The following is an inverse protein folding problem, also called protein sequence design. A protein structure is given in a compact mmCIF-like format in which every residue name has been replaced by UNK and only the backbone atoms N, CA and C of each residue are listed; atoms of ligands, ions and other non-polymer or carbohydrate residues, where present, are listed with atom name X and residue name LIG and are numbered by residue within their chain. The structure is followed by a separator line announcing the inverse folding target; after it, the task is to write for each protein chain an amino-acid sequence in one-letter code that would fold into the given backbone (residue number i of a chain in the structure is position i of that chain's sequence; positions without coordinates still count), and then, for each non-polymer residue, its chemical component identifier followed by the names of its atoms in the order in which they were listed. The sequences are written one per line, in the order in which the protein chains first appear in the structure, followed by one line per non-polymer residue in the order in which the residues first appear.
data_IF_650617493891
#
_entry.id   IF_650617493891
#
_cell.length_a   1.000
_cell.length_b   1.000
_cell.length_c   1.000
_cell.angle_alpha   90.00
_cell.angle_beta   90.00
_cell.angle_gamma   90.00
#
_symmetry.space_group_name_H-M   'P 1'
#
loop_
_entity.id
_entity.type
_entity.pdbx_description
1 polymer ?
#
# COMPACT_ATOMS: atom_id res chain seq x y z
N UNK A 1 55.38 5.39 74.01
CA UNK A 1 54.67 4.08 73.74
C UNK A 1 53.24 3.56 74.54
N UNK A 2 52.54 3.40 73.45
CA UNK A 2 52.70 2.79 72.77
C UNK A 2 50.99 2.89 71.54
N UNK A 3 50.74 2.94 70.87
CA UNK A 3 49.83 3.24 69.51
C UNK A 3 48.64 2.18 69.33
N UNK A 4 47.54 1.85 69.90
CA UNK A 4 46.82 1.39 68.78
C UNK A 4 46.44 0.75 67.49
N UNK A 5 46.92 -0.04 66.62
CA UNK A 5 46.62 -0.28 65.52
C UNK A 5 45.54 -0.78 65.25
N UNK A 6 44.32 -0.46 64.53
CA UNK A 6 42.87 -1.21 64.43
C UNK A 6 43.17 -1.19 62.77
N UNK A 7 43.24 -2.98 63.22
CA UNK A 7 43.44 -3.52 61.60
C UNK A 7 42.06 -3.16 60.78
N UNK A 8 41.54 -2.66 59.57
CA UNK A 8 40.55 -2.71 58.42
C UNK A 8 40.61 -4.06 57.72
N UNK A 9 39.79 -5.06 57.44
CA UNK A 9 39.28 -5.30 56.96
C UNK A 9 38.99 -5.02 55.49
N UNK A 10 39.36 -5.09 54.71
CA UNK A 10 39.11 -4.65 53.24
C UNK A 10 38.13 -5.82 52.50
N UNK A 11 37.04 -5.76 52.42
CA UNK A 11 36.47 -6.66 51.73
C UNK A 11 36.44 -6.59 50.23
N UNK A 12 37.17 -7.25 49.53
CA UNK A 12 37.26 -6.97 47.99
C UNK A 12 35.58 -7.78 47.25
N UNK A 13 35.23 -6.97 46.86
CA UNK A 13 33.44 -7.00 45.92
C UNK A 13 34.01 -7.46 45.11
N UNK A 14 34.08 -8.90 44.28
CA UNK A 14 33.63 -9.34 43.01
C UNK A 14 32.85 -8.54 41.95
N UNK A 15 32.82 -7.30 41.24
CA UNK A 15 31.52 -7.43 40.51
C UNK A 15 31.88 -8.49 39.50
N UNK A 16 30.69 -9.28 39.11
CA UNK A 16 30.39 -10.13 38.02
C UNK A 16 29.58 -9.20 36.77
N UNK A 17 30.67 -8.68 36.17
CA UNK A 17 30.02 -8.28 34.80
C UNK A 17 29.50 -9.44 34.00
N UNK A 18 28.20 -9.68 34.11
CA UNK A 18 26.69 -9.98 33.35
C UNK A 18 27.14 -9.08 31.54
N UNK A 19 28.19 -9.44 30.93
CA UNK A 19 27.75 -9.01 30.12
C UNK A 19 26.88 -9.65 28.89
N UNK A 20 25.65 -8.57 28.75
CA UNK A 20 24.33 -8.74 27.69
C UNK A 20 24.74 -8.79 26.64
N UNK A 21 24.55 -9.86 25.90
CA UNK A 21 24.72 -9.81 24.36
C UNK A 21 23.67 -9.74 24.15
N UNK A 22 24.19 -8.44 23.29
CA UNK A 22 22.76 -7.80 22.57
C UNK A 22 22.60 -8.78 21.28
N UNK A 23 21.90 -9.39 21.03
CA UNK A 23 21.16 -10.10 19.45
C UNK A 23 21.18 -9.54 19.29
N UNK A 24 22.23 -8.83 18.41
CA UNK A 24 21.80 -7.76 16.38
C UNK A 24 20.73 -8.41 15.93
N UNK A 25 19.27 -8.24 16.25
CA UNK A 25 18.59 -8.55 14.93
C UNK A 25 18.95 -7.84 13.83
N UNK A 26 19.72 -8.56 12.78
CA UNK A 26 20.01 -7.83 11.77
C UNK A 26 18.82 -8.19 10.63
N UNK A 27 17.57 -7.08 10.50
CA UNK A 27 17.00 -6.84 9.67
C UNK A 27 17.26 -7.53 8.80
N UNK A 28 16.42 -8.74 7.90
CA UNK A 28 16.09 -9.43 6.58
C UNK A 28 16.47 -8.48 5.40
N UNK A 29 17.70 -8.19 4.90
CA UNK A 29 17.51 -7.47 3.48
C UNK A 29 16.44 -8.01 2.96
N UNK A 30 15.57 -6.83 2.26
CA UNK A 30 14.70 -6.81 1.62
C UNK A 30 15.61 -6.89 0.07
N UNK A 31 15.47 -8.36 -0.66
CA UNK A 31 16.08 -8.16 -1.97
C UNK A 31 16.00 -7.03 -2.29
N UNK A 32 17.45 -6.60 -2.61
CA UNK A 32 17.34 -5.19 -4.10
C UNK A 32 16.52 -5.62 -4.90
N UNK A 33 15.64 -4.68 -5.39
CA UNK A 33 14.95 -4.15 -6.53
C UNK A 33 16.24 -4.70 -8.00
N UNK A 34 15.81 -5.13 -8.94
CA UNK A 34 16.81 -4.88 -10.03
C UNK A 34 16.30 -3.72 -11.19
N UNK A 35 16.67 -3.24 -11.46
CA UNK A 35 16.66 -1.70 -12.41
C UNK A 35 16.19 -2.28 -13.48
N UNK A 36 17.36 -3.39 -14.00
CA UNK A 36 17.13 -4.35 -15.25
C UNK A 36 15.82 -4.86 -15.66
N UNK A 37 15.65 -5.56 -14.59
CA UNK A 37 14.30 -6.24 -14.64
C UNK A 37 12.67 -5.46 -15.02
N UNK A 38 11.77 -6.34 -15.27
CA UNK A 38 10.70 -5.39 -15.43
C UNK A 38 10.28 -5.78 -13.84
N UNK A 39 8.85 -4.65 -13.91
CA UNK A 39 8.32 -5.48 -12.55
C UNK A 39 7.92 -6.52 -12.57
N UNK A 40 6.97 -7.41 -13.13
CA UNK A 40 6.69 -8.82 -12.62
C UNK A 40 7.92 -9.77 -12.74
N UNK A 41 8.93 -9.51 -12.34
CA UNK A 41 10.44 -10.23 -12.34
C UNK A 41 10.53 -9.56 -10.88
N UNK A 42 10.67 -8.82 -10.29
CA UNK A 42 10.72 -8.13 -8.91
C UNK A 42 9.67 -7.98 -7.98
N UNK A 43 8.59 -7.91 -8.65
CA UNK A 43 7.18 -8.74 -8.10
C UNK A 43 6.55 -9.24 -7.79
N UNK A 44 5.80 -10.59 -7.39
CA UNK A 44 4.75 -11.41 -7.35
C UNK A 44 3.68 -10.52 -7.96
N UNK A 45 3.50 -10.59 -9.25
CA UNK A 45 2.04 -10.04 -9.51
C UNK A 45 0.99 -11.65 -10.26
N UNK A 46 1.44 -12.34 -9.92
CA UNK A 46 0.20 -13.59 -10.18
C UNK A 46 -0.78 -13.27 -10.14
N UNK A 47 -1.33 -12.71 -8.64
CA UNK A 47 -2.43 -11.96 -8.30
C UNK A 47 -2.81 -10.91 -8.40
N UNK A 48 -2.44 -10.06 -10.13
CA UNK A 48 -3.11 -8.80 -9.98
C UNK A 48 -3.16 -8.79 -11.79
N UNK A 49 -4.22 -7.84 -11.75
CA UNK A 49 -4.74 -7.29 -13.26
C UNK A 49 -4.54 -5.88 -12.82
N UNK A 50 -3.82 -5.46 -14.13
CA UNK A 50 -3.40 -3.97 -14.12
C UNK A 50 -4.28 -3.33 -14.99
N UNK A 51 -5.06 -2.20 -14.51
CA UNK A 51 -5.89 -1.08 -14.98
C UNK A 51 -5.23 -0.02 -15.56
N UNK A 52 -4.97 0.06 -17.10
CA UNK A 52 -4.00 1.32 -17.88
C UNK A 52 -5.05 2.56 -17.90
N UNK A 53 -4.60 3.71 -18.13
CA UNK A 53 -5.30 5.09 -18.45
C UNK A 53 -5.63 5.08 -20.12
N UNK A 54 -5.50 4.03 -20.56
CA UNK A 54 -5.74 3.86 -21.90
C UNK A 54 -6.71 3.12 -22.46
N UNK A 55 -7.09 3.04 -23.94
CA UNK A 55 -8.16 2.26 -24.07
C UNK A 55 -9.36 3.05 -24.91
N UNK A 56 -10.64 2.25 -24.65
CA UNK A 56 -11.72 3.16 -25.18
C UNK A 56 -12.60 4.14 -23.99
N UNK A 57 -13.43 4.95 -24.18
CA UNK A 57 -14.42 5.71 -23.29
C UNK A 57 -15.00 5.27 -22.37
N UNK A 58 -15.26 5.04 -21.11
CA UNK A 58 -15.62 3.78 -20.16
C UNK A 58 -15.20 2.90 -20.28
N UNK A 59 -14.00 2.14 -20.87
CA UNK A 59 -13.57 0.65 -20.59
C UNK A 59 -11.98 1.21 -20.78
N UNK A 60 -11.39 0.81 -19.80
CA UNK A 60 -9.96 1.58 -19.65
C UNK A 60 -9.23 -0.18 -20.35
N UNK A 61 -8.11 -0.25 -20.79
CA UNK A 61 -7.58 -1.92 -21.21
C UNK A 61 -7.16 -2.23 -19.65
N UNK A 62 -6.63 -3.34 -19.57
CA UNK A 62 -6.74 -3.93 -18.65
C UNK A 62 -5.00 -5.41 -19.40
N UNK A 63 -4.45 -5.04 -18.20
CA UNK A 63 -3.47 -6.51 -18.58
C UNK A 63 -3.10 -7.45 -17.50
N UNK A 64 -3.71 -8.60 -17.69
CA UNK A 64 -3.77 -10.03 -17.13
C UNK A 64 -2.85 -10.40 -16.60
N UNK A 65 -2.84 -11.17 -15.43
CA UNK A 65 -1.89 -11.47 -14.59
C UNK A 65 -0.82 -12.59 -14.93
N UNK A 66 -1.47 -13.07 -16.56
CA UNK A 66 0.05 -13.96 -17.12
C UNK A 66 0.62 -13.07 -17.67
N UNK A 67 0.18 -11.50 -18.36
CA UNK A 67 1.03 -10.54 -18.86
C UNK A 67 1.93 -9.86 -18.11
N UNK A 68 1.87 -9.44 -16.99
CA UNK A 68 2.45 -8.62 -15.88
C UNK A 68 3.79 -10.31 -15.52
N UNK A 69 2.99 -11.22 -15.11
CA UNK A 69 4.13 -12.30 -14.84
C UNK A 69 5.22 -12.22 -15.84
N UNK A 70 4.94 -12.15 -17.35
CA UNK A 70 5.57 -12.35 -18.61
C UNK A 70 6.60 -10.65 -18.85
N UNK A 71 6.65 -10.24 -17.72
CA UNK A 71 7.39 -9.51 -17.68
C UNK A 71 6.47 -7.58 -18.39
N UNK A 72 5.63 -8.15 -18.90
CA UNK A 72 4.77 -6.45 -19.19
C UNK A 72 4.80 -5.21 -18.70
N UNK A 73 5.68 -4.07 -19.30
CA UNK A 73 5.96 -2.73 -18.51
C UNK A 73 5.91 -1.88 -19.92
N UNK A 74 5.43 -0.82 -19.65
CA UNK A 74 4.76 0.17 -20.43
C UNK A 74 5.21 1.83 -19.95
N UNK A 75 4.88 2.54 -20.82
CA UNK A 75 4.98 4.19 -20.05
C UNK A 75 4.22 4.41 -18.88
N UNK A 76 2.90 3.59 -18.53
CA UNK A 76 1.96 4.17 -17.13
C UNK A 76 2.19 2.77 -16.78
N UNK A 77 3.36 2.11 -16.85
CA UNK A 77 3.73 1.01 -16.22
C UNK A 77 5.08 0.31 -16.07
N UNK A 78 5.64 0.53 -15.50
CA UNK A 78 7.32 0.30 -15.95
C UNK A 78 8.41 0.01 -14.19
N UNK A 79 9.07 -0.55 -14.45
CA UNK A 79 10.29 -0.20 -13.31
C UNK A 79 11.02 0.67 -13.51
N UNK A 80 11.32 1.45 -12.47
CA UNK A 80 12.41 2.72 -12.48
C UNK A 80 14.18 2.34 -12.82
N UNK A 81 14.40 2.33 -13.85
CA UNK A 81 16.05 2.30 -13.85
C UNK A 81 17.21 2.77 -13.17
N UNK A 82 16.62 3.92 -12.09
CA UNK A 82 17.70 4.23 -10.99
C UNK A 82 17.77 3.61 -9.58
N UNK A 83 16.36 2.82 -9.20
CA UNK A 83 16.21 2.21 -8.08
C UNK A 83 15.36 0.90 -8.22
N UNK A 84 14.74 0.28 -9.42
CA UNK A 84 14.06 -0.63 -9.61
C UNK A 84 12.46 -0.77 -8.84
N UNK A 85 12.04 0.53 -8.92
CA UNK A 85 10.80 0.21 -8.00
C UNK A 85 10.12 0.24 -9.29
N UNK A 86 8.41 -0.46 -8.52
CA UNK A 86 7.59 -1.04 -10.16
C UNK A 86 6.80 0.50 -9.95
N UNK A 87 6.41 1.33 -10.98
CA UNK A 87 6.24 3.00 -11.28
C UNK A 87 5.29 2.57 -12.29
N UNK A 88 4.26 3.58 -11.74
CA UNK A 88 2.97 3.58 -11.81
C UNK A 88 2.93 5.44 -12.11
N UNK A 89 2.44 6.12 -13.58
CA UNK A 89 2.07 6.95 -14.24
C UNK A 89 0.93 7.08 -14.61
N UNK A 90 0.24 7.76 -14.13
CA UNK A 90 -1.31 8.20 -14.67
C UNK A 90 -2.08 9.75 -14.84
N UNK A 91 -1.66 9.48 -16.23
CA UNK A 91 -1.96 11.47 -16.65
C UNK A 91 -3.44 11.95 -16.44
N UNK A 92 -3.59 13.22 -16.04
CA UNK A 92 -4.77 13.90 -16.09
C UNK A 92 -5.87 13.56 -16.98
N UNK A 93 -5.34 13.57 -18.44
CA UNK A 93 -6.23 12.78 -19.48
C UNK A 93 -6.50 11.52 -19.93
N UNK A 94 -6.22 10.35 -18.69
CA UNK A 94 -6.04 9.06 -19.02
C UNK A 94 -7.70 8.73 -19.67
N UNK A 95 -8.06 7.55 -19.83
CA UNK A 95 -9.35 6.65 -19.45
C UNK A 95 -10.18 6.87 -18.53
N UNK A 96 -11.02 7.09 -18.32
CA UNK A 96 -12.00 6.79 -16.81
C UNK A 96 -12.69 5.56 -17.04
N UNK A 97 -13.35 4.33 -15.94
CA UNK A 97 -13.98 3.32 -15.82
C UNK A 97 -15.55 4.38 -16.06
N UNK A 98 -16.66 3.37 -16.46
CA UNK A 98 -18.35 4.39 -16.27
C UNK A 98 -18.72 5.10 -15.14
N UNK A 99 -17.99 4.47 -14.20
CA UNK A 99 -18.17 5.07 -12.75
C UNK A 99 -17.14 5.50 -12.01
N UNK A 100 -16.15 6.36 -12.39
CA UNK A 100 -15.14 6.89 -12.23
C UNK A 100 -15.25 8.02 -12.73
N UNK A 101 -14.49 9.37 -12.24
CA UNK A 101 -14.56 10.53 -13.19
C UNK A 101 -13.16 10.72 -13.51
N UNK A 102 -12.41 9.91 -12.57
CA UNK A 102 -10.41 9.72 -13.00
C UNK A 102 -10.22 8.97 -13.78
N UNK A 103 -8.86 8.80 -14.06
CA UNK A 103 -7.98 7.50 -14.98
C UNK A 103 -7.41 6.35 -13.92
N UNK A 104 -6.95 5.49 -14.43
CA UNK A 104 -5.72 4.97 -13.10
C UNK A 104 -4.41 4.43 -13.76
N UNK A 105 -3.59 4.16 -13.17
CA UNK A 105 -2.75 2.82 -13.69
C UNK A 105 -2.41 2.25 -12.20
N UNK A 106 -3.74 1.46 -11.99
CA UNK A 106 -3.54 0.95 -10.83
C UNK A 106 -4.00 -0.95 -10.88
N UNK A 107 -3.18 -1.43 -9.92
CA UNK A 107 -3.72 -2.95 -9.85
C UNK A 107 -5.13 -3.36 -8.96
N UNK A 108 -5.10 -4.19 -9.86
CA UNK A 108 -6.64 -4.98 -9.11
C UNK A 108 -6.58 -6.39 -8.50
N UNK A 109 -6.63 -6.72 -7.44
CA UNK A 109 -6.38 -8.47 -6.99
C UNK A 109 -7.20 -9.25 -8.02
N UNK A 110 -6.65 -10.53 -8.08
CA UNK A 110 -7.12 -10.85 -8.78
C UNK A 110 -6.83 -12.50 -8.21
N UNK A 111 -7.31 -13.63 -8.09
CA UNK A 111 -7.40 -15.12 -7.67
C UNK A 111 -5.99 -15.80 -8.47
N UNK A 112 -5.64 -16.96 -7.56
CA UNK A 112 -4.30 -17.32 -8.70
C UNK A 112 -5.17 -18.18 -10.33
N UNK A 113 -6.29 -18.29 -9.98
CA UNK A 113 -6.79 -18.45 -11.42
C UNK A 113 -6.92 -17.77 -12.73
N UNK A 114 -6.42 -17.03 -12.43
CA UNK A 114 -6.88 -15.18 -13.24
C UNK A 114 -8.30 -14.89 -13.31
N UNK A 115 -9.06 -15.44 -12.13
CA UNK A 115 -10.33 -15.02 -12.38
C UNK A 115 -10.78 -13.24 -10.90
N UNK A 116 -11.69 -12.64 -10.93
CA UNK A 116 -11.91 -11.59 -10.78
C UNK A 116 -12.09 -11.83 -8.80
N UNK A 117 -10.36 -11.53 -7.99
CA UNK A 117 -10.88 -11.38 -6.44
C UNK A 117 -12.54 -11.32 -6.00
N UNK A 118 -12.74 -11.61 -4.54
CA UNK A 118 -14.25 -11.21 -4.52
C UNK A 118 -14.60 -12.23 -2.85
N UNK A 119 -13.42 -11.87 -1.93
CA UNK A 119 -13.46 -12.24 -1.12
C UNK A 119 -14.69 -11.67 0.29
N UNK A 120 -14.61 -13.02 1.60
CA UNK A 120 -15.90 -12.23 2.16
C UNK A 120 -15.35 -11.75 3.31
N UNK A 121 -16.46 -11.05 4.08
CA UNK A 121 -15.50 -10.27 5.39
C UNK A 121 -14.98 -11.21 6.44
N UNK A 122 -15.28 -12.06 6.88
CA UNK A 122 -14.57 -13.16 7.84
C UNK A 122 -13.21 -13.44 7.84
N UNK A 123 -12.25 -13.30 8.52
CA UNK A 123 -10.99 -13.60 8.52
C UNK A 123 -10.26 -12.60 8.97
N UNK A 124 -8.98 -12.56 8.31
CA UNK A 124 -8.10 -11.55 8.43
C UNK A 124 -7.75 -11.36 6.67
N UNK A 125 -7.45 -9.77 6.06
CA UNK A 125 -7.25 -9.58 4.70
C UNK A 125 -6.10 -8.47 5.02
N UNK A 126 -5.27 -8.73 4.35
CA UNK A 126 -4.22 -7.39 4.49
C UNK A 126 -3.26 -7.08 2.91
N UNK A 127 -3.25 -5.88 2.50
CA UNK A 127 -2.55 -5.19 1.84
C UNK A 127 -1.15 -4.46 2.54
N UNK A 128 0.00 -5.09 2.29
CA UNK A 128 1.15 -4.36 2.28
C UNK A 128 1.92 -3.74 1.71
N UNK A 129 2.57 -1.86 1.55
CA UNK A 129 3.05 -1.83 0.70
C UNK A 129 4.03 -0.86 1.33
N UNK A 130 5.19 -0.56 0.51
CA UNK A 130 6.10 0.48 0.57
C UNK A 130 6.31 1.63 -0.85
N UNK A 131 5.89 2.89 -0.31
CA UNK A 131 5.39 3.64 -1.50
C UNK A 131 6.17 4.94 -1.44
N UNK A 132 6.69 5.43 -2.69
CA UNK A 132 6.97 6.95 -2.72
C UNK A 132 6.29 7.35 -3.56
N UNK A 133 5.43 8.45 -3.51
CA UNK A 133 4.91 9.32 -4.34
C UNK A 133 5.75 10.58 -4.90
N UNK A 134 6.68 10.88 -6.19
CA UNK A 134 7.03 11.70 -6.63
C UNK A 134 7.19 13.12 -7.20
N UNK A 135 5.34 12.74 -7.92
CA UNK A 135 4.40 13.61 -8.21
C UNK A 135 2.70 13.34 -8.28
N UNK A 136 2.49 14.09 -7.92
CA UNK A 136 0.79 14.46 -8.31
C UNK A 136 0.36 15.79 -7.93
N UNK A 137 -0.73 16.30 -8.49
CA UNK A 137 -1.23 17.47 -9.03
C UNK A 137 -1.94 18.13 -7.76
N UNK A 138 -2.97 17.07 -6.94
CA UNK A 138 -3.35 17.32 -5.81
C UNK A 138 -3.34 16.49 -4.84
N UNK A 139 -3.71 15.05 -5.18
CA UNK A 139 -4.04 14.00 -4.31
C UNK A 139 -3.86 12.78 -5.20
N UNK A 140 -3.40 11.38 -4.73
CA UNK A 140 -3.71 9.92 -5.24
C UNK A 140 -4.13 9.55 -4.54
N UNK A 141 -5.18 8.05 -4.96
CA UNK A 141 -5.49 7.10 -4.30
C UNK A 141 -4.38 5.70 -4.54
N UNK A 142 -3.52 5.63 -3.12
CA UNK A 142 -2.57 4.25 -3.58
C UNK A 142 -2.74 2.91 -3.10
N UNK A 143 -4.03 2.90 -2.43
CA UNK A 143 -4.61 1.00 -1.90
C UNK A 143 -5.84 1.81 -1.35
N UNK A 144 -6.44 0.50 -1.87
CA UNK A 144 -8.07 0.53 -1.40
C UNK A 144 -8.85 -0.99 -1.16
N UNK A 145 -9.46 -0.77 -0.16
CA UNK A 145 -10.87 -2.13 -0.08
C UNK A 145 -11.45 -1.52 -0.78
N UNK A 146 -12.07 -2.59 -2.21
CA UNK A 146 -13.22 -2.24 -2.86
C UNK A 146 -14.31 -3.12 -2.88
N UNK A 147 -15.98 -3.12 -3.20
CA UNK A 147 -16.79 -4.16 -2.96
C UNK A 147 -16.93 -4.25 -4.04
N UNK A 148 -16.59 -6.10 -4.61
CA UNK A 148 -16.41 -6.73 -5.58
C UNK A 148 -17.82 -6.44 -6.77
N UNK A 149 -17.83 -6.61 -7.89
CA UNK A 149 -18.08 -5.98 -9.06
C UNK A 149 -19.45 -7.43 -9.18
N UNK A 150 -20.39 -6.80 -9.07
CA UNK A 150 -21.78 -7.55 -9.78
C UNK A 150 -22.57 -7.36 -8.03
N UNK A 151 -21.79 -6.81 -6.97
CA UNK A 151 -21.98 -6.83 -5.84
C UNK A 151 -23.23 -5.89 -5.33
N UNK A 152 -23.99 -5.36 -6.52
CA UNK A 152 -25.04 -4.14 -6.19
C UNK A 152 -24.62 -2.96 -5.37
N UNK A 153 -22.96 -2.36 -5.68
CA UNK A 153 -22.97 -1.37 -5.78
C UNK A 153 -21.00 -1.19 -6.04
N UNK A 154 -20.32 -0.17 -6.49
CA UNK A 154 -19.63 0.16 -7.23
C UNK A 154 -18.55 1.13 -6.05
N UNK A 155 -18.90 1.00 -4.78
CA UNK A 155 -17.92 2.14 -3.62
C UNK A 155 -17.02 1.35 -3.29
N UNK A 156 -15.60 1.96 -3.26
CA UNK A 156 -14.75 1.44 -2.00
C UNK A 156 -15.77 1.31 -0.91
N UNK A 157 -14.79 0.81 -0.38
CA UNK A 157 -14.70 0.43 1.46
C UNK A 157 -13.57 1.29 2.51
N UNK A 158 -12.49 1.69 1.40
CA UNK A 158 -11.35 2.42 2.15
C UNK A 158 -10.42 2.77 0.79
N UNK A 159 -10.54 3.93 0.84
CA UNK A 159 -9.18 4.62 0.30
C UNK A 159 -7.78 5.34 0.43
N UNK A 160 -6.65 5.11 0.48
CA UNK A 160 -5.65 5.44 1.17
C UNK A 160 -4.94 6.64 0.00
N UNK A 161 -5.28 7.94 0.55
CA UNK A 161 -4.94 9.31 -0.48
C UNK A 161 -3.77 9.46 0.44
N UNK A 162 -2.75 9.93 -0.82
CA UNK A 162 -1.61 11.14 -0.04
C UNK A 162 -1.84 12.19 -1.13
N UNK A 163 -1.71 13.22 -0.15
CA UNK A 163 -1.68 14.74 -0.64
C UNK A 163 -0.38 15.44 -1.60
N UNK A 164 -0.53 16.22 -2.48
CA UNK A 164 0.68 17.18 -2.74
C UNK A 164 1.51 17.69 -1.79
N UNK A 165 0.70 17.94 -0.52
CA UNK A 165 1.22 19.00 0.37
C UNK A 165 1.74 17.63 1.50
N UNK A 166 2.03 16.22 1.17
CA UNK A 166 2.60 15.41 2.03
C UNK A 166 1.47 14.58 2.69
N UNK A 167 0.05 15.33 2.77
CA UNK A 167 -0.67 14.86 3.97
C UNK A 167 -0.92 12.91 3.32
N UNK A 168 -1.57 11.82 4.33
CA UNK A 168 -1.77 10.91 4.03
C UNK A 168 -3.08 10.74 4.88
N UNK A 169 -4.17 10.79 3.85
CA UNK A 169 -6.09 10.48 4.76
C UNK A 169 -6.22 9.15 3.94
N UNK A 170 -6.76 9.10 5.24
CA UNK A 170 -7.74 6.97 5.03
C UNK A 170 -9.17 7.92 4.95
N UNK A 171 -9.63 7.60 3.59
CA UNK A 171 -11.32 7.61 3.33
C UNK A 171 -11.92 6.42 3.67
N UNK A 172 -12.93 6.38 4.56
CA UNK A 172 -13.50 5.46 5.29
C UNK A 172 -14.67 5.49 4.55
N UNK A 173 -15.48 5.10 3.62
CA UNK A 173 -16.75 4.76 3.39
C UNK A 173 -18.10 4.80 4.22
N UNK A 174 -18.94 5.48 4.29
CA UNK A 174 -20.02 5.17 5.45
C UNK A 174 -20.92 3.97 5.19
N UNK A 175 -21.20 3.45 3.72
CA UNK A 175 -21.76 2.63 3.27
C UNK A 175 -21.91 2.12 1.71
N UNK A 176 -22.53 1.04 1.37
CA UNK A 176 -22.67 0.70 -0.18
C UNK A 176 -22.92 1.92 -0.99
N UNK A 177 -23.95 3.10 -0.65
CA UNK A 177 -24.51 3.72 -1.15
C UNK A 177 -23.93 5.55 -1.42
N UNK A 178 -22.01 5.46 -0.48
CA UNK A 178 -21.41 5.94 -0.52
C UNK A 178 -21.52 6.79 0.61
N UNK A 179 -20.94 8.21 0.78
CA UNK A 179 -20.51 9.43 1.67
C UNK A 179 -19.19 9.42 2.84
N UNK A 180 -17.96 8.98 1.87
CA UNK A 180 -17.00 8.72 2.75
C UNK A 180 -16.29 9.82 3.57
N UNK A 181 -16.30 9.47 4.53
CA UNK A 181 -15.27 10.21 5.66
C UNK A 181 -14.12 9.89 5.64
N UNK A 182 -13.20 11.21 5.76
CA UNK A 182 -11.93 11.58 5.26
C UNK A 182 -11.01 11.64 6.70
N UNK A 183 -10.01 11.06 7.10
CA UNK A 183 -8.95 11.20 8.33
C UNK A 183 -7.52 11.25 8.09
N UNK A 184 -7.10 12.53 8.80
CA UNK A 184 -5.64 12.61 8.28
C UNK A 184 -5.00 11.82 9.33
N UNK A 185 -4.13 10.71 9.13
CA UNK A 185 -3.37 9.69 9.85
C UNK A 185 -2.01 9.59 9.52
N UNK A 186 -1.27 10.54 9.05
CA UNK A 186 -0.16 11.08 8.55
C UNK A 186 0.48 12.33 7.74
N UNK A 187 1.85 12.40 7.61
CA UNK A 187 2.07 13.24 6.99
C UNK A 187 3.60 12.82 6.59
N UNK A 188 4.37 12.70 4.99
CA UNK A 188 5.76 12.42 4.67
C UNK A 188 5.91 13.07 3.40
N UNK A 189 6.87 14.25 3.30
CA UNK A 189 7.19 14.84 2.84
C UNK A 189 7.36 13.93 0.64
N UNK A 190 6.72 15.00 -0.17
CA UNK A 190 6.81 13.99 -1.28
C UNK A 190 7.99 13.98 -2.21
N UNK A 191 8.12 12.73 -2.81
CA UNK A 191 9.41 11.85 -3.11
C UNK A 191 10.00 11.34 -1.85
N UNK A 192 9.35 10.80 -0.88
CA UNK A 192 9.64 10.35 0.65
C UNK A 192 9.29 8.84 0.31
N UNK A 193 9.96 7.69 0.58
CA UNK A 193 9.09 6.68 1.00
C UNK A 193 8.89 6.62 2.32
N UNK A 194 7.69 5.51 2.28
CA UNK A 194 6.53 5.30 3.38
C UNK A 194 5.85 3.54 3.31
N UNK A 195 5.36 3.36 4.04
CA UNK A 195 4.72 2.15 4.52
C UNK A 195 3.47 1.82 4.66
N UNK A 196 3.07 1.19 4.29
CA UNK A 196 1.14 0.97 4.95
C UNK A 196 1.04 -0.29 4.32
N UNK A 197 0.13 -0.56 5.71
CA UNK A 197 -0.66 -2.07 5.60
C UNK A 197 -1.77 -1.85 5.85
N UNK A 198 -3.03 -1.66 4.79
CA UNK A 198 -4.46 -1.90 4.89
C UNK A 198 -4.88 -2.87 5.48
N UNK A 199 -6.30 -3.26 6.42
CA UNK A 199 -6.62 -4.42 6.72
C UNK A 199 -7.86 -4.51 6.84
N UNK A 200 -8.48 -5.54 6.87
CA UNK A 200 -10.12 -5.56 7.38
C UNK A 200 -9.73 -6.86 8.30
N UNK A 201 -9.76 -7.31 9.52
CA UNK A 201 -9.84 -8.48 10.62
C UNK A 201 -10.51 -8.31 11.40
N UNK A 202 -10.96 -10.11 11.49
CA UNK A 202 -12.12 -10.26 12.58
C UNK A 202 -13.64 -10.15 11.89
N UNK A 203 -13.77 -9.59 10.66
CA UNK A 203 -14.90 -9.36 10.48
C UNK A 203 -15.80 -8.39 10.34
N UNK A 204 -14.70 -7.56 11.41
CA UNK A 204 -15.60 -5.95 11.67
C UNK A 204 -14.61 -4.38 12.05
N UNK A 205 -13.25 -4.95 11.47
CA UNK A 205 -12.10 -3.91 12.24
C UNK A 205 -11.73 -3.58 10.70
N UNK A 206 -11.87 -2.41 10.14
CA UNK A 206 -10.66 -1.79 9.30
C UNK A 206 -9.43 -1.53 9.72
N UNK A 207 -8.41 -1.57 9.65
CA UNK A 207 -6.98 -1.45 10.09
C UNK A 207 -6.00 -0.22 8.67
N UNK A 208 -5.25 0.25 9.50
CA UNK A 208 -4.31 1.23 8.81
C UNK A 208 -3.07 1.07 9.54
N UNK A 209 -2.08 0.74 9.26
CA UNK A 209 -0.74 1.10 9.60
C UNK A 209 0.01 1.71 8.90
N UNK A 210 0.61 3.20 9.31
CA UNK A 210 0.91 3.81 8.80
C UNK A 210 2.84 4.33 8.90
N UNK A 211 3.63 3.59 8.70
CA UNK A 211 5.23 3.91 9.18
C UNK A 211 5.21 3.44 10.65
N UNK A 212 4.27 2.06 10.94
CA UNK A 212 4.41 1.42 11.91
C UNK A 212 3.45 2.13 13.30
N UNK A 213 2.98 2.98 12.48
CA UNK A 213 1.60 3.67 13.55
C UNK A 213 0.39 3.34 13.23
N UNK A 214 -0.70 2.16 14.20
CA UNK A 214 -1.55 2.29 13.72
C UNK A 214 -3.01 2.87 13.91
N UNK A 215 -3.73 2.62 13.05
CA UNK A 215 -5.69 3.80 13.55
C UNK A 215 -6.77 2.46 13.04
N UNK A 216 -7.18 2.39 13.80
CA UNK A 216 -8.25 1.71 13.21
C UNK A 216 -10.06 2.23 13.52
N UNK A 217 -10.65 1.62 12.32
CA UNK A 217 -12.06 2.25 12.09
C UNK A 217 -13.15 0.83 12.35
N UNK A 218 -14.53 1.10 12.94
CA UNK A 218 -15.36 -0.54 12.89
C UNK A 218 -15.65 -0.29 11.12
N UNK A 219 -15.70 -1.62 11.04
CA UNK A 219 -16.44 -1.93 9.27
C UNK A 219 -17.64 -1.30 9.76
N UNK A 220 -18.46 -0.30 8.64
CA UNK A 220 -19.68 -0.27 8.91
C UNK A 220 -20.69 -1.84 8.50
N UNK A 221 -21.64 -1.69 9.32
CA UNK A 221 -22.64 -2.89 9.32
C UNK A 221 -23.02 -3.16 7.88
N UNK A 222 -23.65 -2.31 7.44
CA UNK A 222 -23.59 -2.67 5.48
C UNK A 222 -22.77 -3.01 4.83
N UNK A 223 -21.72 -3.31 5.01
CA UNK A 223 -20.56 -3.82 4.17
C UNK A 223 -20.83 -5.24 4.63
N UNK A 224 -21.21 -5.73 5.63
CA UNK A 224 -20.65 -6.97 5.98
C UNK A 224 -21.19 -8.34 4.93
N UNK A 225 -22.05 -7.56 4.70
CA UNK A 225 -23.10 -9.12 3.06
C UNK A 225 -21.97 -8.54 2.17
N UNK A 226 -21.45 -7.86 1.74
CA UNK A 226 -20.60 -7.89 0.34
C UNK A 226 -19.15 -8.27 0.03
N UNK A 227 -18.72 -8.73 -0.65
CA UNK A 227 -17.65 -9.70 -0.79
C UNK A 227 -16.56 -8.33 -1.54
N UNK A 228 -15.40 -8.34 -1.44
CA UNK A 228 -14.54 -7.40 -1.61
C UNK A 228 -13.20 -7.66 -2.38
N UNK A 229 -12.61 -7.06 -2.44
CA UNK A 229 -11.23 -7.01 -3.37
C UNK A 229 -10.37 -6.07 -2.99
N UNK A 230 -8.98 -5.94 -3.24
CA UNK A 230 -7.71 -4.91 -3.13
C UNK A 230 -7.55 -4.39 -3.75
N UNK A 231 -6.99 -3.37 -3.86
CA UNK A 231 -5.94 -2.23 -5.43
C UNK A 231 -5.12 -1.73 -4.37
N UNK A 232 -4.25 -1.14 -5.93
CA UNK A 232 -3.02 -1.21 -5.05
C UNK A 232 -2.02 -0.06 -6.37
N UNK A 233 -1.90 1.36 -6.33
CA UNK A 233 -0.95 1.59 -7.41
C UNK A 233 -1.16 3.12 -7.38
N UNK A 234 -1.92 3.56 -8.79
CA UNK A 234 -1.73 4.90 -9.15
C UNK A 234 -3.38 5.07 -9.61
N UNK A 235 -3.99 5.96 -8.77
CA UNK A 235 -5.41 6.60 -8.84
C UNK A 235 -5.22 7.71 -8.42
N UNK A 236 -5.37 8.52 -9.68
CA UNK A 236 -5.05 10.17 -9.33
C UNK A 236 -6.78 10.30 -9.45
N UNK A 237 -6.38 11.87 -8.45
CA UNK A 237 -7.76 12.18 -8.03
C UNK A 237 -7.67 13.55 -8.70
N UNK A 238 -7.24 13.58 -9.61
CA UNK A 238 -7.30 14.94 -10.82
C UNK A 238 -7.96 14.61 -12.21
N UNK A 239 -7.92 15.53 -12.99
CA UNK A 239 -9.02 15.43 -14.30
C UNK A 239 -8.51 16.71 -15.00
N UNK A 240 -7.92 16.78 -15.87
CA UNK A 240 -8.04 17.29 -17.56
C UNK A 240 -7.76 16.88 -18.65
N UNK A 241 -6.66 17.84 -19.36
CA UNK A 241 -6.30 17.37 -20.97
C UNK A 241 -5.22 17.17 -20.57
N UNK A 242 -4.35 17.21 -20.23
CA UNK A 242 -2.82 16.96 -20.01
C UNK A 242 -2.23 15.52 -20.03
N UNK A 243 -1.61 15.74 -21.12
CA UNK A 243 -0.89 14.01 -20.73
C UNK A 243 0.62 13.72 -19.99
N UNK A 244 0.92 15.14 -19.60
CA UNK A 244 1.97 15.65 -18.60
C UNK A 244 1.85 15.87 -17.45
N UNK A 245 0.94 16.03 -16.99
CA UNK A 245 0.13 16.68 -15.81
C UNK A 245 -0.73 15.00 -15.10
N UNK A 246 -0.21 14.65 -14.19
CA UNK A 246 -0.86 13.39 -13.73
C UNK A 246 -0.12 13.34 -11.97
N UNK A 247 -0.21 12.05 -11.67
CA UNK A 247 0.46 11.59 -10.44
C UNK A 247 1.40 10.31 -10.67
N UNK A 248 2.31 10.03 -10.42
CA UNK A 248 3.54 9.50 -10.50
C UNK A 248 3.88 8.31 -8.84
N UNK A 249 3.40 7.06 -9.06
CA UNK A 249 3.89 6.33 -7.73
C UNK A 249 4.37 5.09 -7.75
N UNK A 250 5.96 5.19 -6.93
CA UNK A 250 6.38 4.01 -7.01
C UNK A 250 6.45 2.80 -6.26
N UNK A 251 6.73 1.85 -6.37
CA UNK A 251 6.25 0.46 -5.16
C UNK A 251 7.69 0.13 -5.14
N UNK A 252 8.20 0.07 -3.68
CA UNK A 252 8.93 -0.50 -3.19
C UNK A 252 9.27 -1.86 -2.77
N UNK A 253 7.81 -2.66 -2.31
CA UNK A 253 7.05 -3.62 -1.62
C UNK A 253 5.59 -3.81 -2.00
N UNK A 254 5.21 -4.85 -2.71
CA UNK A 254 3.78 -5.07 -2.21
C UNK A 254 3.44 -6.44 -1.88
N UNK A 255 2.26 -6.46 -1.23
CA UNK A 255 2.29 -8.02 -1.25
C UNK A 255 0.77 -7.81 0.02
N UNK A 256 0.07 -9.17 -0.56
CA UNK A 256 -1.22 -9.46 0.16
C UNK A 256 -1.06 -10.93 0.94
N UNK A 257 -2.32 -10.90 2.17
CA UNK A 257 -2.70 -12.24 2.46
C UNK A 257 -4.16 -12.02 3.06
N UNK A 258 -4.54 -13.38 2.70
CA UNK A 258 -5.96 -13.89 3.58
C UNK A 258 -5.60 -15.27 4.40
N UNK A 259 -5.72 -14.96 5.98
CA UNK A 259 -6.24 -16.10 6.71
C UNK A 259 -7.31 -16.28 7.22
#
# INVERSE_FOLDING_TARGET
MSTIRVARVLACSTAVVLGALAVQVVPASAASLDPGSPPGSNFDLSLWELQEPTGSPGSPDTISPSKLKGGFQDKYFYTDSGDGSMTFWDPENGVTTPNSNYSRSELREMTSSGKAASWSVPGTHKLNATVKVSEVPDHVCVGQIHLAEGSGSTKPVVELYYYQNGDIKMGVERGPDGGQDQHKVGNVPLGTQWSYTISLTGGDTLGLTVNGKNTTWPLPSSFKSYPMYFKAGDYDQTSGSSSSVGARVHFYSLSLSHS
#
